data_IF_270582188085
#
_entry.id   IF_270582188085
#
_cell.length_a   1.000
_cell.length_b   1.000
_cell.length_c   1.000
_cell.angle_alpha   90.00
_cell.angle_beta   90.00
_cell.angle_gamma   90.00
#
_symmetry.space_group_name_H-M   'P 1'
#
loop_
_entity.id
_entity.type
_entity.pdbx_description
1 polymer ?
#
# COMPACT_ATOMS: atom_id res chain seq x y z
N UNK A 1 0.25 -37.00 49.15
CA UNK A 1 -0.02 -37.05 47.34
C UNK A 1 0.57 -36.56 46.83
N UNK A 2 1.53 -36.99 45.73
CA UNK A 2 2.07 -36.07 44.33
C UNK A 2 1.51 -34.89 44.00
N UNK A 3 1.53 -34.11 43.51
CA UNK A 3 3.03 -33.58 42.37
C UNK A 3 3.49 -32.27 42.41
N UNK A 4 4.84 -32.64 42.59
CA UNK A 4 5.83 -31.58 41.94
C UNK A 4 5.74 -31.37 40.23
N UNK A 5 6.00 -30.12 39.91
CA UNK A 5 6.04 -29.93 38.35
C UNK A 5 6.84 -28.95 38.24
N UNK A 6 7.64 -29.40 38.14
CA UNK A 6 9.04 -28.47 37.81
C UNK A 6 8.94 -28.15 36.25
N UNK A 7 9.44 -26.85 35.75
CA UNK A 7 9.65 -26.71 34.31
C UNK A 7 10.85 -26.24 34.09
N UNK A 8 11.86 -27.27 33.60
CA UNK A 8 13.09 -27.17 33.25
C UNK A 8 13.62 -25.83 32.13
N UNK A 9 14.30 -25.16 32.31
CA UNK A 9 15.26 -24.10 31.80
C UNK A 9 15.91 -24.96 30.67
N UNK A 10 15.32 -25.00 29.31
CA UNK A 10 16.04 -25.78 28.06
C UNK A 10 16.96 -24.43 27.59
N UNK A 11 18.37 -24.43 27.95
CA UNK A 11 19.46 -23.88 27.32
C UNK A 11 19.94 -24.52 26.25
N UNK A 12 19.96 -24.80 24.84
CA UNK A 12 20.68 -25.35 24.48
C UNK A 12 21.75 -24.37 23.66
N UNK A 13 22.89 -24.01 24.25
CA UNK A 13 24.08 -23.46 23.13
C UNK A 13 25.10 -24.48 22.31
N UNK A 14 25.20 -23.72 21.89
CA UNK A 14 26.69 -24.25 20.55
C UNK A 14 25.91 -24.23 18.92
N UNK A 15 26.62 -23.96 18.18
CA UNK A 15 27.36 -23.16 17.62
C UNK A 15 27.94 -22.96 16.04
N UNK A 16 27.60 -22.32 15.58
CA UNK A 16 29.24 -21.74 14.42
C UNK A 16 28.67 -22.01 13.13
N UNK A 17 28.30 -21.03 12.22
CA UNK A 17 29.24 -20.94 10.95
C UNK A 17 28.05 -21.58 9.46
N UNK A 18 27.33 -20.34 8.87
CA UNK A 18 28.02 -19.49 7.90
C UNK A 18 27.06 -18.38 7.65
N UNK A 19 27.77 -17.13 7.49
CA UNK A 19 27.27 -15.87 7.08
C UNK A 19 27.23 -16.77 5.36
N UNK A 20 25.68 -16.95 5.34
CA UNK A 20 25.09 -16.82 3.86
C UNK A 20 25.56 -15.88 3.42
N UNK A 21 26.47 -15.58 2.07
CA UNK A 21 26.44 -14.58 1.42
C UNK A 21 25.45 -15.22 0.19
N UNK A 22 24.63 -13.78 0.48
CA UNK A 22 23.33 -14.41 -0.47
C UNK A 22 23.92 -13.11 -1.62
N UNK A 23 25.00 -14.47 -2.65
CA UNK A 23 24.88 -14.25 -3.88
C UNK A 23 23.78 -13.92 -4.58
N UNK A 24 23.04 -13.25 -4.20
CA UNK A 24 21.79 -12.59 -5.17
C UNK A 24 21.93 -11.42 -6.02
N UNK A 25 23.22 -11.94 -6.73
CA UNK A 25 22.98 -11.45 -8.26
C UNK A 25 21.56 -11.51 -8.95
N UNK A 26 20.37 -9.65 -8.08
CA UNK A 26 19.32 -9.36 -8.68
C UNK A 26 20.41 -8.46 -9.89
N UNK A 27 20.66 -9.61 -10.89
CA UNK A 27 20.46 -8.14 -11.68
C UNK A 27 19.56 -7.26 -11.90
N UNK A 28 19.59 -6.28 -11.50
CA UNK A 28 18.93 -5.16 -11.84
C UNK A 28 18.56 -4.90 -13.10
N UNK A 29 17.55 -5.04 -13.97
CA UNK A 29 17.61 -4.88 -15.43
C UNK A 29 18.16 -3.48 -15.70
N UNK A 30 19.31 -3.04 -16.65
CA UNK A 30 19.68 -1.77 -16.82
C UNK A 30 18.50 -1.60 -17.96
N UNK A 31 18.11 -0.22 -17.39
CA UNK A 31 16.58 0.27 -18.34
C UNK A 31 17.32 0.69 -19.63
N UNK A 32 18.66 0.24 -20.31
CA UNK A 32 19.43 1.08 -21.45
C UNK A 32 19.57 -0.30 -22.46
N UNK A 33 19.42 -1.15 -22.45
CA UNK A 33 19.64 -1.98 -23.61
C UNK A 33 18.52 -2.48 -24.62
N UNK A 34 18.52 -1.95 -25.81
CA UNK A 34 17.88 -2.82 -27.23
C UNK A 34 16.47 -2.73 -27.54
N UNK A 35 16.31 -1.45 -28.56
CA UNK A 35 15.75 -1.43 -29.69
C UNK A 35 13.99 -1.37 -29.51
N UNK A 36 13.60 -0.23 -30.17
CA UNK A 36 12.72 -0.14 -30.86
C UNK A 36 11.30 -1.37 -31.34
N UNK A 37 10.23 -0.73 -30.87
CA UNK A 37 9.12 -1.21 -31.62
C UNK A 37 8.16 -0.09 -31.73
N UNK A 38 7.76 0.90 -32.25
CA UNK A 38 6.75 1.13 -32.73
C UNK A 38 5.54 1.11 -32.34
N UNK A 39 4.71 2.06 -32.00
CA UNK A 39 3.29 2.28 -31.38
C UNK A 39 2.30 1.51 -30.24
N UNK A 40 2.76 2.36 -29.42
CA UNK A 40 1.36 3.24 -29.03
C UNK A 40 1.69 4.07 -27.99
N UNK A 41 1.32 5.35 -28.16
CA UNK A 41 1.18 6.25 -26.81
C UNK A 41 0.44 6.36 -26.01
N UNK A 42 0.49 5.08 -25.11
CA UNK A 42 0.24 5.00 -23.49
C UNK A 42 1.62 5.23 -22.84
N UNK A 43 1.71 6.54 -22.29
CA UNK A 43 2.57 6.89 -21.59
C UNK A 43 3.04 6.08 -20.66
N UNK A 44 4.54 5.41 -20.71
CA UNK A 44 5.39 5.14 -20.03
C UNK A 44 6.06 6.03 -19.68
N UNK A 45 5.42 7.18 -18.23
CA UNK A 45 5.51 8.09 -17.81
C UNK A 45 6.31 7.33 -16.04
N UNK A 46 7.29 7.67 -16.43
CA UNK A 46 7.92 7.19 -14.86
C UNK A 46 7.35 8.36 -13.68
N UNK A 47 7.13 7.99 -12.70
CA UNK A 47 6.61 8.60 -11.41
C UNK A 47 7.54 10.02 -11.30
N UNK A 48 7.09 11.24 -11.08
CA UNK A 48 7.90 12.32 -10.37
C UNK A 48 8.16 12.39 -8.99
N UNK A 49 7.14 11.98 -8.56
CA UNK A 49 7.59 11.72 -6.87
C UNK A 49 8.51 11.10 -6.55
N UNK A 50 8.89 11.18 -5.28
CA UNK A 50 10.12 10.20 -4.70
C UNK A 50 9.43 9.39 -3.88
N UNK A 51 9.91 7.87 -3.65
CA UNK A 51 9.62 6.81 -2.81
C UNK A 51 8.85 7.39 -1.40
N UNK A 52 9.83 8.07 -0.99
CA UNK A 52 9.39 8.53 0.44
C UNK A 52 8.52 9.59 0.87
N UNK A 53 8.29 10.57 -0.77
CA UNK A 53 7.25 11.10 -0.79
C UNK A 53 5.81 10.44 -1.05
N UNK A 54 5.89 9.38 -1.87
CA UNK A 54 4.74 7.96 -2.22
C UNK A 54 4.27 7.57 -0.72
N UNK A 55 5.24 7.51 0.25
CA UNK A 55 4.86 6.63 0.89
C UNK A 55 4.30 7.80 2.25
N UNK A 56 4.46 8.85 2.17
CA UNK A 56 3.85 9.83 2.94
C UNK A 56 2.14 10.39 2.62
N UNK A 57 2.21 10.27 0.89
CA UNK A 57 1.08 10.15 0.62
C UNK A 57 -0.15 9.44 1.16
N UNK A 58 0.39 8.27 0.67
CA UNK A 58 -0.05 6.97 0.97
C UNK A 58 -0.77 6.65 2.83
N UNK A 59 0.49 7.17 3.36
CA UNK A 59 0.01 7.13 4.92
C UNK A 59 -1.26 8.29 5.12
N UNK A 60 -1.20 9.26 4.36
CA UNK A 60 -2.02 10.35 4.97
C UNK A 60 -3.29 10.07 4.40
N UNK A 61 -3.73 9.00 2.83
CA UNK A 61 -4.40 9.04 3.05
C UNK A 61 -5.20 7.82 3.40
N UNK A 62 -4.46 6.86 3.92
CA UNK A 62 -4.83 5.79 5.32
C UNK A 62 -5.53 7.00 6.56
N UNK A 63 -4.72 7.52 7.07
CA UNK A 63 -5.40 8.40 8.27
C UNK A 63 -6.85 9.31 7.91
N UNK A 64 -6.29 9.46 7.05
CA UNK A 64 -8.28 10.43 6.38
C UNK A 64 -9.12 9.24 5.78
N UNK A 65 -8.89 8.49 5.51
CA UNK A 65 -10.14 7.01 5.20
C UNK A 65 -10.17 5.88 6.40
N UNK A 66 -9.01 6.18 7.15
CA UNK A 66 -9.59 4.93 7.78
C UNK A 66 -9.36 5.04 9.75
N UNK A 67 -8.99 6.53 10.25
CA UNK A 67 -8.91 6.54 11.45
C UNK A 67 -9.91 7.49 11.99
N UNK A 68 -10.96 8.52 11.26
CA UNK A 68 -11.86 9.26 11.46
C UNK A 68 -12.67 8.55 11.30
N UNK A 69 -13.90 8.77 12.60
CA UNK A 69 -15.45 8.64 12.61
C UNK A 69 -15.99 9.29 10.99
N UNK A 70 -15.72 10.42 10.88
CA UNK A 70 -15.73 11.12 9.47
C UNK A 70 -15.15 11.28 8.54
N UNK A 71 -14.89 10.49 7.63
CA UNK A 71 -14.26 10.70 6.04
C UNK A 71 -14.50 11.62 5.36
N UNK A 72 -13.82 12.95 5.63
CA UNK A 72 -13.27 14.19 4.99
C UNK A 72 -13.36 13.83 2.98
N UNK A 73 -14.40 13.78 2.46
CA UNK A 73 -13.90 13.48 0.92
C UNK A 73 -13.63 14.72 0.44
N UNK A 74 -13.33 16.14 0.79
CA UNK A 74 -12.58 17.05 0.40
C UNK A 74 -11.14 16.76 1.11
N UNK A 75 -10.75 16.42 2.01
CA UNK A 75 -9.35 15.92 2.29
C UNK A 75 -9.22 15.03 1.01
N UNK A 76 -9.64 13.97 1.24
CA UNK A 76 -8.90 12.93 0.59
C UNK A 76 -9.11 13.74 -1.21
N UNK A 77 -9.88 14.24 -1.58
CA UNK A 77 -9.15 14.90 -3.11
C UNK A 77 -8.68 16.09 -3.32
N UNK A 78 -8.20 16.45 -1.87
CA UNK A 78 -6.99 17.21 -1.42
C UNK A 78 -5.51 16.73 -1.77
N UNK A 79 -5.40 15.32 -1.40
CA UNK A 79 -4.55 15.00 -0.79
C UNK A 79 -4.21 13.83 -2.63
N UNK A 80 -5.15 13.49 -3.32
CA UNK A 80 -5.29 12.65 -4.87
C UNK A 80 -4.68 14.21 -5.98
N UNK A 81 -5.11 15.81 -5.23
CA UNK A 81 -4.49 16.47 -6.13
C UNK A 81 -3.17 16.63 -6.10
N UNK A 82 -2.62 16.24 -5.14
CA UNK A 82 -0.70 15.92 -4.82
C UNK A 82 -0.38 15.39 -5.26
N UNK A 83 -0.92 14.19 -6.15
CA UNK A 83 -0.75 12.79 -6.74
C UNK A 83 -0.44 13.34 -8.14
N UNK A 84 -1.40 14.10 -8.62
CA UNK A 84 -1.16 14.61 -10.37
C UNK A 84 -1.26 13.68 -11.48
N UNK A 85 -0.55 12.29 -11.23
CA UNK A 85 0.01 11.71 -12.39
C UNK A 85 -0.63 10.16 -12.15
N UNK A 86 -1.47 9.80 -12.79
CA UNK A 86 -1.38 7.99 -13.19
C UNK A 86 -0.18 7.49 -12.47
N UNK A 87 0.79 7.86 -12.74
CA UNK A 87 2.39 7.27 -12.57
C UNK A 87 2.92 7.35 -11.24
N UNK A 88 2.27 8.44 -10.49
CA UNK A 88 2.67 8.40 -9.26
C UNK A 88 1.54 8.11 -8.25
N UNK A 89 -0.03 8.28 -8.64
CA UNK A 89 -0.81 7.40 -8.34
C UNK A 89 -0.11 5.35 -8.28
N UNK A 90 -0.07 5.51 -9.32
CA UNK A 90 0.43 3.61 -9.04
C UNK A 90 1.73 3.79 -7.86
N UNK A 91 2.57 4.57 -8.16
CA UNK A 91 3.70 4.50 -6.81
C UNK A 91 3.06 4.45 -5.32
N UNK A 92 2.14 5.85 -5.52
CA UNK A 92 1.23 6.14 -4.07
C UNK A 92 0.88 4.73 -3.49
N UNK A 93 -0.31 4.15 -4.41
CA UNK A 93 -0.75 2.65 -4.14
C UNK A 93 -0.13 1.44 -4.06
N UNK A 94 1.11 1.61 -4.29
CA UNK A 94 2.20 0.33 -4.00
C UNK A 94 2.92 0.41 -2.87
N UNK A 95 2.91 2.04 -2.29
CA UNK A 95 3.57 2.27 -0.27
C UNK A 95 2.21 2.43 0.07
N UNK A 96 0.86 2.13 -0.34
CA UNK A 96 -0.28 2.05 0.37
C UNK A 96 0.04 0.29 0.75
N UNK A 97 0.27 -0.42 -0.40
CA UNK A 97 -0.28 -1.68 0.10
C UNK A 97 -1.29 -2.20 -0.19
N UNK A 98 -1.76 -3.39 0.82
CA UNK A 98 -3.34 -4.01 1.29
C UNK A 98 -3.54 -3.69 3.06
N UNK A 99 -4.37 -3.37 3.06
CA UNK A 99 -4.79 -2.80 4.48
C UNK A 99 -6.70 -3.60 4.56
N UNK A 100 -6.54 -3.69 5.88
CA UNK A 100 -7.48 -4.13 6.84
C UNK A 100 -8.60 -3.11 6.52
N UNK A 101 -9.52 -2.73 5.62
CA UNK A 101 -11.01 -1.61 5.23
C UNK A 101 -11.91 -2.63 7.12
N UNK A 102 -12.31 -1.64 7.90
CA UNK A 102 -13.21 -2.38 8.68
C UNK A 102 -14.81 -1.12 8.97
N UNK A 103 -16.04 -1.55 8.20
CA UNK A 103 -16.79 -1.18 8.43
C UNK A 103 -17.82 -0.89 9.56
N UNK A 104 -16.84 -1.18 11.08
CA UNK A 104 -17.81 -1.65 12.14
C UNK A 104 -17.59 -0.53 12.99
N UNK A 105 -18.81 0.86 13.11
CA UNK A 105 -19.03 1.19 14.05
C UNK A 105 -19.25 0.44 15.23
N UNK A 106 -18.92 -0.39 15.77
CA UNK A 106 -19.42 -1.44 16.74
C UNK A 106 -18.18 -1.96 17.18
N UNK A 107 -17.75 -1.33 18.77
CA UNK A 107 -16.46 -1.85 19.57
C UNK A 107 -16.40 -3.49 20.00
N UNK A 108 -16.05 -3.98 18.68
CA UNK A 108 -14.89 -5.67 19.60
C UNK A 108 -14.15 -5.68 18.54
N UNK A 109 -12.95 -5.87 19.06
CA UNK A 109 -11.95 -6.77 19.30
C UNK A 109 -11.49 -7.69 18.14
N UNK A 110 -11.91 -7.14 16.81
CA UNK A 110 -11.58 -7.66 15.92
C UNK A 110 -11.21 -7.23 14.18
N UNK A 111 -10.64 -6.20 14.27
CA UNK A 111 -9.99 -5.37 13.30
C UNK A 111 -8.95 -6.57 12.51
N UNK A 112 -8.78 -7.85 12.97
CA UNK A 112 -7.67 -8.66 12.42
C UNK A 112 -8.72 -9.63 10.98
N UNK A 113 -10.32 -9.27 11.07
CA UNK A 113 -10.99 -9.85 9.55
C UNK A 113 -11.60 -9.08 8.99
N UNK A 114 -10.62 -7.62 8.76
CA UNK A 114 -11.37 -6.33 7.76
C UNK A 114 -10.80 -7.10 6.29
N UNK A 115 -11.77 -6.91 5.10
CA UNK A 115 -11.24 -6.72 4.29
C UNK A 115 -10.23 -6.32 3.63
N UNK A 116 -9.68 -7.38 3.01
CA UNK A 116 -7.74 -6.73 2.84
C UNK A 116 -8.04 -6.15 1.44
N UNK A 117 -8.06 -4.77 1.62
CA UNK A 117 -8.26 -3.90 0.07
C UNK A 117 -7.09 -2.91 0.06
N UNK A 118 -7.08 -3.12 -1.59
CA UNK A 118 -5.88 -1.83 -2.11
C UNK A 118 -6.28 -0.55 -2.14
N UNK A 119 -5.47 0.51 -2.21
CA UNK A 119 -6.10 1.83 -2.17
C UNK A 119 -7.29 2.20 -2.94
N UNK A 120 -7.26 1.78 -4.43
CA UNK A 120 -8.41 1.39 -5.34
C UNK A 120 -9.62 1.81 -4.89
N UNK A 121 -9.31 0.24 -4.05
CA UNK A 121 -11.16 -0.26 -3.45
C UNK A 121 -11.31 0.89 -2.38
N UNK A 122 -10.19 1.08 -1.29
CA UNK A 122 -10.50 1.92 -0.32
C UNK A 122 -11.07 3.51 -0.75
N UNK A 123 -10.37 3.66 -2.04
CA UNK A 123 -11.16 5.28 -2.37
C UNK A 123 -12.52 5.03 -3.26
N UNK A 124 -12.98 3.77 -3.81
CA UNK A 124 -13.91 3.40 -3.85
C UNK A 124 -15.28 3.08 -2.91
N UNK A 125 -14.43 2.83 -2.15
CA UNK A 125 -15.70 2.44 -0.48
C UNK A 125 -16.01 4.49 0.02
N UNK A 126 -14.87 5.12 -0.25
CA UNK A 126 -15.17 6.45 0.99
C UNK A 126 -15.51 7.15 -0.16
N UNK A 127 -15.61 7.33 -1.39
CA UNK A 127 -15.77 7.90 -2.56
C UNK A 127 -17.32 7.39 -3.49
N UNK A 128 -18.05 7.27 -3.03
CA UNK A 128 -19.36 6.24 -3.10
C UNK A 128 -19.97 7.57 -3.90
N UNK A 129 -20.15 8.33 -4.35
CA UNK A 129 -20.73 9.05 -4.73
C UNK A 129 -20.76 9.41 -6.40
N UNK A 130 -21.60 9.16 -7.00
CA UNK A 130 -21.78 9.21 -8.58
C UNK A 130 -20.55 10.58 -9.18
N UNK A 131 -20.33 11.51 -8.55
CA UNK A 131 -19.98 12.86 -8.83
C UNK A 131 -18.08 12.83 -8.00
N UNK A 132 -18.17 11.92 -7.43
CA UNK A 132 -16.91 11.37 -6.88
C UNK A 132 -15.74 10.03 -7.55
N UNK A 133 -16.94 9.34 -8.39
CA UNK A 133 -16.41 8.27 -9.24
C UNK A 133 -15.92 9.25 -10.27
N UNK A 134 -16.96 9.94 -10.89
CA UNK A 134 -16.92 10.89 -12.15
C UNK A 134 -15.07 11.52 -11.94
N UNK A 135 -15.09 12.27 -10.57
CA UNK A 135 -14.11 12.49 -10.23
C UNK A 135 -12.40 11.86 -10.35
N UNK A 136 -12.73 10.97 -9.34
CA UNK A 136 -11.61 9.66 -9.63
C UNK A 136 -10.86 9.15 -11.36
N UNK A 137 -12.39 9.23 -12.20
CA UNK A 137 -12.23 8.93 -13.47
C UNK A 137 -11.55 9.98 -14.57
N UNK A 138 -11.52 11.00 -13.95
CA UNK A 138 -11.21 12.39 -14.43
C UNK A 138 -9.91 12.85 -14.59
N UNK A 139 -9.40 12.21 -13.02
CA UNK A 139 -7.87 12.42 -12.47
C UNK A 139 -7.32 11.05 -13.26
N UNK A 140 -7.65 10.36 -12.76
CA UNK A 140 -6.88 8.82 -13.23
C UNK A 140 -7.36 7.63 -14.45
N UNK A 141 -8.00 8.57 -15.46
CA UNK A 141 -8.90 7.70 -16.32
C UNK A 141 -8.72 6.38 -17.09
N UNK A 142 -7.21 5.61 -16.53
CA UNK A 142 -7.09 4.40 -17.12
C UNK A 142 -6.80 3.04 -15.55
N UNK A 143 -7.77 3.91 -14.48
CA UNK A 143 -7.43 3.21 -13.14
C UNK A 143 -8.67 2.77 -12.79
N UNK A 144 -9.80 4.20 -13.24
CA UNK A 144 -11.11 4.15 -12.60
C UNK A 144 -12.19 3.96 -13.69
#
# INVERSE_FOLDING_TARGET
MNYLLLFIVGFFLFKSDKKAKHDANFDIPNPNNDTNVSNTNVANTKPTISVEKAKALSQRLFQIMGLDWFTSVSDIKSVLRDIETEANYKLVSQQFGVRAYSNTFSNSTWDILGEQLDLTEWLLREMDKEADRQYLKKMFPNIF
#
